data_IF_736617686337
#
_entry.id   IF_736617686337
#
_cell.length_a   1.000
_cell.length_b   1.000
_cell.length_c   1.000
_cell.angle_alpha   90.00
_cell.angle_beta   90.00
_cell.angle_gamma   90.00
#
_symmetry.space_group_name_H-M   'P 1'
#
loop_
_entity.id
_entity.type
_entity.pdbx_description
1 polymer ?
#
# COMPACT_ATOMS: atom_id res chain seq x y z
N UNK A 1 2.44 -4.04 -9.14
CA UNK A 1 1.46 -3.21 -9.19
C UNK A 1 0.48 -2.16 -8.56
N UNK A 2 -0.39 -3.34 -7.63
CA UNK A 2 -1.45 -2.78 -6.61
C UNK A 2 -1.55 -2.07 -5.49
N UNK A 3 -0.21 -2.52 -4.84
CA UNK A 3 0.60 -1.93 -3.19
C UNK A 3 1.24 -1.26 -3.65
N UNK A 4 1.79 -0.53 -4.98
CA UNK A 4 3.06 0.40 -5.48
C UNK A 4 1.79 1.82 -5.49
N UNK A 5 1.00 1.79 -6.31
CA UNK A 5 -0.37 2.54 -6.60
C UNK A 5 -0.86 3.05 -4.89
N UNK A 6 -1.19 2.08 -4.30
CA UNK A 6 -1.29 1.99 -3.06
C UNK A 6 -0.33 2.81 -2.13
N UNK A 7 0.76 2.52 -2.18
CA UNK A 7 1.91 3.40 -1.86
C UNK A 7 2.03 4.77 -1.45
N UNK A 8 1.49 4.99 -3.31
CA UNK A 8 1.95 6.44 -3.68
C UNK A 8 0.62 7.02 -3.55
N UNK A 9 -0.51 6.65 -3.06
CA UNK A 9 -1.64 7.37 -3.12
C UNK A 9 -2.26 7.61 -1.64
N UNK A 10 -1.30 6.54 -0.75
CA UNK A 10 -1.84 7.10 0.90
C UNK A 10 -0.66 7.86 1.22
N UNK A 11 0.37 7.75 0.39
CA UNK A 11 1.62 9.31 1.18
C UNK A 11 1.54 10.52 0.13
N UNK A 12 0.43 10.26 -0.72
CA UNK A 12 -0.06 11.59 -1.26
C UNK A 12 -1.57 12.42 -0.79
N UNK A 13 -2.39 11.89 -0.04
CA UNK A 13 -3.50 12.24 0.37
C UNK A 13 -3.74 12.15 1.84
N UNK A 14 -2.92 11.42 2.48
CA UNK A 14 -2.69 11.24 3.85
C UNK A 14 -1.16 11.17 4.40
N UNK A 15 -0.98 11.65 3.78
CA UNK A 15 1.01 12.14 4.64
C UNK A 15 1.15 12.74 5.86
N UNK A 16 0.22 13.49 6.39
CA UNK A 16 0.14 14.01 7.78
C UNK A 16 -0.31 13.09 8.72
N UNK A 17 -0.94 12.06 8.34
CA UNK A 17 -1.20 10.93 9.25
C UNK A 17 -1.07 9.73 9.05
N UNK A 18 -0.34 9.28 7.88
CA UNK A 18 0.01 8.24 7.20
C UNK A 18 1.44 8.22 6.96
N UNK A 19 2.34 7.26 7.50
CA UNK A 19 4.04 6.56 6.11
C UNK A 19 3.37 5.96 5.65
N UNK A 20 3.25 5.47 4.40
CA UNK A 20 3.06 4.49 3.44
C UNK A 20 4.22 3.59 2.73
N UNK A 21 4.03 2.26 2.75
CA UNK A 21 4.89 1.44 2.82
C UNK A 21 4.20 0.52 1.58
N UNK A 22 5.23 -0.54 0.48
CA UNK A 22 4.28 -1.78 0.18
C UNK A 22 5.58 -2.31 0.25
N UNK A 23 4.69 -4.02 0.14
CA UNK A 23 5.58 -5.14 0.50
C UNK A 23 5.27 -6.08 -0.62
N UNK A 24 5.76 -7.22 -1.28
CA UNK A 24 4.68 -8.41 -1.62
C UNK A 24 6.03 -9.67 -0.92
N UNK A 25 5.17 -11.16 -0.88
CA UNK A 25 5.99 -12.19 -0.47
C UNK A 25 6.90 -12.67 -1.71
N UNK A 26 6.42 -12.25 -2.82
CA UNK A 26 7.00 -12.36 -3.99
C UNK A 26 7.50 -11.58 -4.74
N UNK A 27 8.78 -10.41 -4.28
CA UNK A 27 8.56 -9.33 -4.98
C UNK A 27 9.26 -9.23 -6.16
N UNK A 28 9.22 -8.46 -7.52
CA UNK A 28 9.55 -8.54 -8.76
C UNK A 28 11.00 -8.06 -8.66
N UNK A 29 11.82 -8.46 -9.02
CA UNK A 29 13.31 -7.42 -9.18
C UNK A 29 12.92 -5.29 -9.35
N UNK A 30 11.70 -5.22 -10.20
CA UNK A 30 11.48 -4.03 -10.24
C UNK A 30 10.01 -3.82 -9.72
N UNK A 31 9.54 -2.40 -9.55
CA UNK A 31 8.60 -1.51 -9.77
C UNK A 31 7.84 -2.21 -11.08
N UNK A 32 6.46 -2.46 -10.75
CA UNK A 32 5.23 -2.59 -12.26
C UNK A 32 5.54 -1.04 -13.07
N UNK A 33 5.85 -1.25 -14.51
CA UNK A 33 6.08 -0.30 -15.46
C UNK A 33 4.31 0.20 -15.44
N UNK A 34 3.21 -0.73 -15.35
CA UNK A 34 1.79 0.93 -15.53
C UNK A 34 1.70 1.12 -14.28
N UNK A 35 1.94 0.72 -13.30
CA UNK A 35 1.74 1.21 -12.02
C UNK A 35 3.08 2.94 -12.27
N UNK A 36 4.07 2.80 -12.77
CA UNK A 36 5.20 3.57 -12.33
C UNK A 36 4.23 4.53 -13.98
N UNK A 37 4.17 4.47 -15.08
CA UNK A 37 3.52 5.30 -15.89
C UNK A 37 2.54 6.10 -15.56
N UNK A 38 1.58 5.08 -14.96
CA UNK A 38 -0.12 5.72 -14.61
C UNK A 38 0.43 6.95 -13.32
N UNK A 39 1.38 6.71 -12.18
CA UNK A 39 1.70 7.59 -11.45
C UNK A 39 2.49 8.86 -12.12
N UNK A 40 3.31 9.00 -13.01
CA UNK A 40 3.75 9.83 -13.59
C UNK A 40 2.80 10.68 -14.52
N UNK A 41 1.94 9.85 -14.63
CA UNK A 41 0.92 10.89 -15.80
C UNK A 41 0.43 11.85 -14.79
N UNK A 42 -0.46 10.97 -13.56
CA UNK A 42 -0.78 11.88 -12.45
C UNK A 42 -0.02 12.98 -11.72
N UNK A 43 1.13 13.13 -12.25
CA UNK A 43 2.11 14.00 -11.43
C UNK A 43 2.64 13.58 -10.03
N UNK A 44 2.84 12.54 -9.54
CA UNK A 44 3.88 11.72 -8.70
C UNK A 44 5.13 11.33 -8.74
N UNK A 45 5.82 11.40 -7.28
CA UNK A 45 7.17 11.57 -7.67
C UNK A 45 7.31 9.73 -7.32
N UNK A 46 8.05 9.19 -8.01
CA UNK A 46 7.87 7.93 -8.01
C UNK A 46 9.48 7.92 -7.99
N UNK A 47 10.29 8.20 -7.56
CA UNK A 47 12.09 8.15 -7.01
C UNK A 47 11.94 6.93 -6.05
N UNK A 48 10.91 7.16 -5.23
CA UNK A 48 11.44 6.47 -4.08
C UNK A 48 10.48 4.76 -3.84
N UNK A 49 9.92 4.57 -5.00
CA UNK A 49 8.91 3.56 -5.23
C UNK A 49 9.99 2.65 -5.63
N UNK A 50 10.02 1.32 -4.93
CA UNK A 50 10.66 -0.28 -4.99
C UNK A 50 9.87 -1.39 -4.81
N UNK A 51 10.41 -2.43 -5.57
CA UNK A 51 9.89 -3.20 -5.43
C UNK A 51 10.60 -3.70 -4.37
N UNK A 52 9.73 -4.54 -3.30
CA UNK A 52 10.97 -4.78 -1.24
C UNK A 52 9.77 -5.97 -1.17
N UNK A 53 10.41 -7.41 -0.11
CA UNK A 53 10.05 -7.77 0.24
C UNK A 53 9.23 -7.61 1.84
N UNK A 54 8.30 -7.99 2.16
CA UNK A 54 8.01 -7.81 3.73
C UNK A 54 8.85 -7.87 4.76
N UNK A 55 9.27 -9.03 4.92
CA UNK A 55 10.11 -9.47 5.73
C UNK A 55 11.47 -8.37 5.96
N UNK A 56 11.60 -6.80 5.01
CA UNK A 56 12.19 -6.19 5.09
C UNK A 56 11.32 -5.41 6.74
N UNK A 57 10.48 -5.68 6.88
CA UNK A 57 9.60 -4.92 7.73
C UNK A 57 9.77 -5.85 9.04
N UNK A 58 10.34 -6.59 9.04
CA UNK A 58 10.76 -7.66 10.59
C UNK A 58 11.56 -7.66 11.09
N UNK A 59 12.36 -6.69 10.29
CA UNK A 59 13.68 -6.31 11.50
C UNK A 59 13.91 -5.15 12.66
N UNK A 60 14.72 -5.02 13.34
CA UNK A 60 14.85 -4.69 14.48
C UNK A 60 15.29 -3.17 14.25
N UNK A 61 15.46 -2.63 13.24
CA UNK A 61 15.63 -1.23 12.50
C UNK A 61 14.13 -0.75 11.72
N UNK A 62 13.40 -2.04 11.48
CA UNK A 62 12.76 -1.46 11.07
C UNK A 62 11.48 -0.73 11.18
N UNK A 63 10.48 0.05 10.51
CA UNK A 63 9.59 1.23 11.08
C UNK A 63 9.04 -0.11 11.74
N UNK A 64 7.71 -0.28 12.94
CA UNK A 64 6.61 -0.65 13.49
C UNK A 64 5.57 -0.48 12.67
N UNK A 65 4.95 -1.45 12.23
CA UNK A 65 3.64 -1.18 11.46
C UNK A 65 2.46 -1.16 12.17
N UNK A 66 1.36 0.13 12.24
CA UNK A 66 0.38 0.03 12.57
C UNK A 66 -0.56 -0.65 11.92
N UNK A 67 -0.36 -0.71 10.55
CA UNK A 67 -1.63 -1.69 10.11
C UNK A 67 -1.25 -2.05 8.97
N UNK A 68 -1.69 -3.08 8.56
CA UNK A 68 -1.17 -4.17 7.56
C UNK A 68 -2.95 -4.04 6.39
N UNK A 69 -2.58 -3.38 5.19
CA UNK A 69 -3.36 -3.93 4.40
C UNK A 69 -3.12 -5.42 3.41
N UNK A 70 -4.23 -5.91 3.16
CA UNK A 70 -3.72 -7.16 2.28
C UNK A 70 -4.21 -6.80 1.21
N UNK A 71 -3.80 -7.03 0.01
CA UNK A 71 -4.70 -6.73 -1.21
C UNK A 71 -4.19 -7.97 -1.96
N UNK A 72 -5.18 -8.65 -1.82
CA UNK A 72 -5.48 -10.14 -2.67
C UNK A 72 -4.74 -10.89 -2.36
N UNK A 73 -3.94 -10.86 -1.28
CA UNK A 73 -2.96 -12.30 -0.91
C UNK A 73 -3.16 -12.42 0.74
N UNK A 74 -2.41 -13.09 1.18
CA UNK A 74 -2.93 -14.01 3.00
C UNK A 74 -1.27 -13.27 3.25
N UNK A 75 -1.49 -12.79 4.97
CA UNK A 75 -0.53 -12.89 5.75
C UNK A 75 0.42 -13.99 6.01
N UNK A 76 1.63 -13.99 5.21
CA UNK A 76 1.90 -15.25 5.88
C UNK A 76 2.81 -15.32 7.02
N UNK A 77 2.51 -13.97 8.45
CA UNK A 77 2.95 -14.25 9.72
C UNK A 77 2.21 -13.98 10.09
N UNK A 78 1.86 -14.61 11.59
CA UNK A 78 1.35 -14.36 12.63
C UNK A 78 1.88 -13.02 13.99
N UNK A 79 2.95 -13.36 13.72
CA UNK A 79 3.45 -12.58 14.74
C UNK A 79 4.65 -10.97 13.81
N UNK A 80 3.86 -9.79 13.50
CA UNK A 80 4.49 -9.07 13.03
C UNK A 80 4.55 -8.00 14.33
N UNK A 81 6.08 -7.44 14.42
CA UNK A 81 6.58 -6.05 15.91
C UNK A 81 5.68 -5.19 15.68
N UNK A 82 4.84 -4.40 17.20
CA UNK A 82 3.62 -4.15 17.17
C UNK A 82 2.19 -4.29 16.93
N UNK A 83 2.03 -5.33 16.80
CA UNK A 83 0.66 -6.35 16.38
C UNK A 83 -0.19 -5.15 15.64
N UNK A 84 0.28 -5.10 14.24
CA UNK A 84 -0.82 -4.13 13.73
C UNK A 84 -2.24 -4.82 13.71
N UNK A 85 -3.10 -3.71 13.31
CA UNK A 85 -4.35 -3.92 12.40
C UNK A 85 -4.10 -4.61 11.18
N UNK A 86 -4.68 -5.36 10.93
CA UNK A 86 -4.90 -5.99 9.67
C UNK A 86 -6.35 -6.12 8.93
N UNK A 87 -5.88 -5.21 7.98
CA UNK A 87 -7.17 -5.10 6.90
C UNK A 87 -7.31 -5.70 5.58
N UNK A 88 -8.10 -6.04 5.30
CA UNK A 88 -8.18 -7.21 4.39
C UNK A 88 -9.10 -6.51 2.85
N UNK A 89 -8.31 -5.78 1.57
CA UNK A 89 -8.78 -5.48 0.37
C UNK A 89 -8.38 -6.28 -0.48
N UNK A 90 -9.82 -6.46 -1.16
CA UNK A 90 -10.79 -6.92 -2.44
C UNK A 90 -9.78 -6.30 -3.58
N UNK A 91 -9.07 -6.24 -4.45
CA UNK A 91 -8.84 -5.15 -5.38
C UNK A 91 -8.63 -6.08 -6.64
N UNK A 92 -9.12 -6.48 -7.66
CA UNK A 92 -9.05 -6.95 -8.60
C UNK A 92 -7.81 -7.10 -9.56
N UNK A 93 -7.28 -8.12 -9.98
CA UNK A 93 -5.70 -8.25 -10.37
C UNK A 93 -5.91 -8.64 -11.61
N UNK A 94 -7.08 -9.36 -12.43
CA UNK A 94 -7.12 -10.03 -14.13
C UNK A 94 -7.11 -8.48 -14.50
N UNK A 95 -6.15 -8.16 -15.65
CA UNK A 95 -6.30 -8.09 -16.32
C UNK A 95 -6.59 -8.51 -18.17
N UNK A 96 -8.48 -8.02 -18.30
CA UNK A 96 -8.78 -8.39 -19.90
C UNK A 96 -7.77 -8.03 -20.78
N UNK A 97 -7.25 -8.99 -21.89
CA UNK A 97 -6.38 -8.77 -22.85
C UNK A 97 -7.16 -8.03 -24.15
N UNK A 98 -8.39 -8.30 -23.92
CA UNK A 98 -9.09 -7.13 -25.00
C UNK A 98 -9.54 -5.93 -24.38
N UNK A 99 -9.44 -5.44 -23.16
CA UNK A 99 -9.39 -4.31 -22.91
C UNK A 99 -8.32 -3.17 -23.31
N UNK A 100 -7.97 -2.16 -22.83
CA UNK A 100 -7.01 -0.53 -22.62
C UNK A 100 -6.79 -0.86 -21.48
N UNK A 101 -5.32 -1.14 -21.30
CA UNK A 101 -4.99 -1.52 -20.11
C UNK A 101 -4.26 -0.13 -19.66
N UNK A 102 -4.38 0.76 -20.27
CA UNK A 102 -4.47 1.91 -19.61
C UNK A 102 -5.73 2.31 -18.84
N UNK A 103 -6.73 2.20 -19.16
CA UNK A 103 -8.52 2.55 -18.28
C UNK A 103 -7.99 1.13 -17.55
N UNK A 104 -7.90 0.11 -17.81
CA UNK A 104 -8.02 -0.88 -16.45
C UNK A 104 -7.00 -0.32 -15.60
N UNK A 105 -5.92 0.00 -15.53
CA UNK A 105 -5.03 0.28 -14.38
C UNK A 105 -5.71 1.88 -14.17
N UNK A 106 -6.01 2.92 -14.65
CA UNK A 106 -6.81 3.77 -14.16
C UNK A 106 -8.54 3.20 -13.22
N UNK A 107 -8.58 2.35 -13.54
CA UNK A 107 -9.86 1.60 -13.10
C UNK A 107 -9.67 1.10 -11.60
N UNK A 108 -8.82 0.45 -11.00
CA UNK A 108 -8.17 -0.08 -10.52
C UNK A 108 -7.13 0.92 -9.53
N UNK A 109 -6.64 2.34 -10.11
CA UNK A 109 -6.42 3.36 -9.11
C UNK A 109 -7.44 3.88 -8.34
N UNK A 110 -8.59 4.14 -8.99
CA UNK A 110 -9.77 4.69 -8.76
C UNK A 110 -10.29 3.52 -7.54
N UNK A 111 -10.51 2.51 -7.40
CA UNK A 111 -10.78 1.69 -6.99
C UNK A 111 -10.06 1.55 -5.30
N UNK A 112 -8.77 2.10 -5.74
CA UNK A 112 -7.69 2.27 -4.37
C UNK A 112 -7.88 3.82 -3.76
N UNK A 113 -8.16 4.16 -4.49
CA UNK A 113 -8.38 5.92 -3.69
C UNK A 113 -9.57 5.84 -3.19
N UNK A 114 -11.00 5.60 -3.61
CA UNK A 114 -11.91 5.15 -3.01
C UNK A 114 -11.84 4.43 -1.52
N UNK A 115 -11.03 3.60 -1.41
CA UNK A 115 -10.84 2.88 0.16
C UNK A 115 -9.74 3.44 0.66
N UNK A 116 -8.69 4.31 0.37
CA UNK A 116 -7.70 5.24 0.71
C UNK A 116 -8.39 5.92 1.34
N UNK A 117 -9.38 6.66 0.85
CA UNK A 117 -10.03 7.72 1.18
C UNK A 117 -10.91 7.70 2.16
N UNK A 118 -11.91 6.68 2.47
CA UNK A 118 -12.15 6.37 3.18
C UNK A 118 -11.41 5.83 4.82
N UNK A 119 -10.57 4.91 4.44
CA UNK A 119 -9.51 4.96 5.49
C UNK A 119 -8.71 6.12 6.20
N UNK A 120 -8.49 6.94 5.44
CA UNK A 120 -7.90 8.50 5.87
C UNK A 120 -9.19 9.26 6.39
N UNK A 121 -10.52 8.87 6.52
CA UNK A 121 -11.55 9.59 6.98
C UNK A 121 -11.64 9.14 8.48
N UNK A 122 -10.73 7.89 8.84
CA UNK A 122 -11.06 6.34 10.16
C UNK A 122 -10.73 7.87 11.64
N UNK A 123 -11.09 7.56 12.27
CA UNK A 123 -10.56 7.95 13.61
C UNK A 123 -8.94 7.38 13.60
N UNK A 124 -8.24 8.07 14.38
CA UNK A 124 -6.93 7.74 14.42
C UNK A 124 -6.78 7.07 15.47
N UNK A 125 -7.36 6.92 16.73
CA UNK A 125 -7.37 5.51 17.45
C UNK A 125 -7.94 4.17 17.45
N UNK A 126 -8.91 4.10 16.39
CA UNK A 126 -8.96 2.51 15.38
C UNK A 126 -7.67 2.39 15.11
N UNK A 127 -6.54 3.17 14.92
CA UNK A 127 -5.29 2.34 14.83
C UNK A 127 -4.37 2.14 15.58
N UNK A 128 -4.59 2.95 16.95
CA UNK A 128 -3.56 3.15 18.01
C UNK A 128 -3.95 2.73 19.38
N UNK A 129 -3.62 1.20 18.94
CA UNK A 129 -2.93 0.23 20.71
C UNK A 129 -1.34 0.20 20.82
N UNK A 130 -0.85 0.58 19.95
CA UNK A 130 0.75 -0.09 20.37
C UNK A 130 1.80 1.16 20.24
N UNK A 131 1.48 2.29 18.82
CA UNK A 131 3.04 3.16 18.57
C UNK A 131 2.82 4.62 19.15
N UNK A 132 3.44 5.01 20.07
CA UNK A 132 3.31 6.52 20.29
C UNK A 132 3.85 7.66 19.04
N UNK A 133 4.06 7.51 17.78
CA UNK A 133 4.07 8.39 16.48
C UNK A 133 2.81 9.10 16.45
N UNK A 134 2.85 9.80 16.14
CA UNK A 134 1.94 10.74 14.66
C UNK A 134 1.75 10.39 13.86
N UNK A 135 2.18 9.52 12.91
CA UNK A 135 2.29 8.91 11.77
C UNK A 135 2.20 7.44 11.93
N UNK A 136 0.92 6.88 11.26
CA UNK A 136 0.57 5.41 11.19
C UNK A 136 1.63 4.57 10.06
N UNK A 137 2.08 3.72 10.14
CA UNK A 137 2.72 3.22 9.21
C UNK A 137 1.97 2.24 8.72
N UNK A 138 1.73 1.50 7.20
CA UNK A 138 0.85 1.16 6.67
C UNK A 138 1.77 0.48 5.67
N UNK A 139 1.66 -0.98 5.41
CA UNK A 139 1.61 -1.61 4.01
C UNK A 139 0.87 -2.25 3.37
N UNK A 140 1.01 -2.13 1.99
CA UNK A 140 0.20 -2.78 1.09
C UNK A 140 0.96 -4.06 0.26
#
# INVERSE_FOLDING_TARGET
>A
MRSILAEALLNRIASERFRAFSAGSSPLCRVDPQAVALLRTLGYDTKALRSKCWVEFLAPTAPVMDVIVLIGGTMLRTAWPGEPLVLEWHIPTELQPDHILSDQVAHIYGLLEARIAHLASQPLDLFKEASGEESISLVA
#
